data_IF_701730842898
#
_entry.id   IF_701730842898
#
_cell.length_a   1.000
_cell.length_b   1.000
_cell.length_c   1.000
_cell.angle_alpha   90.00
_cell.angle_beta   90.00
_cell.angle_gamma   90.00
#
_symmetry.space_group_name_H-M   'P 1'
#
loop_
_entity.id
_entity.type
_entity.pdbx_description
1 polymer ?
2 non-polymer ?
3 non-polymer ?
4 water ?
#
# COMPACT_ATOMS: atom_id res chain seq x y z
N UNK A 1 18.52 19.42 11.44
CA UNK A 1 17.18 18.81 11.65
C UNK A 1 16.05 19.77 11.26
N UNK A 2 15.30 19.39 10.23
CA UNK A 2 14.20 20.22 9.71
C UNK A 2 12.94 20.12 10.58
N UNK A 3 12.37 21.27 10.94
CA UNK A 3 11.06 21.28 11.55
C UNK A 3 10.01 20.94 10.48
N UNK A 4 9.08 20.05 10.83
CA UNK A 4 8.00 19.67 9.93
C UNK A 4 6.69 20.28 10.44
N UNK A 5 6.03 21.03 9.57
CA UNK A 5 4.76 21.68 9.88
C UNK A 5 3.73 21.38 8.78
N UNK A 6 2.58 20.83 9.17
CA UNK A 6 1.52 20.69 8.17
C UNK A 6 0.56 21.85 8.23
N UNK A 7 0.06 22.21 7.06
CA UNK A 7 -1.03 23.16 6.89
C UNK A 7 -2.30 22.32 6.71
N UNK A 8 -3.27 22.50 7.60
CA UNK A 8 -4.54 21.76 7.54
C UNK A 8 -5.70 22.71 7.39
N UNK A 9 -6.70 22.30 6.61
CA UNK A 9 -7.93 23.04 6.52
C UNK A 9 -8.93 22.36 5.64
N UNK A 10 -10.14 22.90 5.64
CA UNK A 10 -11.24 22.41 4.82
C UNK A 10 -10.97 22.72 3.35
N UNK A 11 -11.77 22.15 2.48
CA UNK A 11 -11.64 22.34 1.05
C UNK A 11 -11.73 23.81 0.69
N UNK A 12 -10.81 24.26 -0.16
CA UNK A 12 -10.74 25.65 -0.59
C UNK A 12 -10.59 26.69 0.55
N UNK A 13 -10.30 26.25 1.77
CA UNK A 13 -10.02 27.19 2.86
C UNK A 13 -8.94 28.20 2.47
N UNK A 14 -7.93 27.73 1.74
CA UNK A 14 -6.84 28.56 1.28
C UNK A 14 -5.47 28.05 1.70
N UNK A 15 -5.29 26.73 1.74
CA UNK A 15 -3.98 26.13 1.98
C UNK A 15 -2.96 26.54 0.92
N UNK A 16 -3.35 26.40 -0.35
CA UNK A 16 -2.47 26.73 -1.49
C UNK A 16 -2.08 28.21 -1.51
N UNK A 17 -3.09 29.08 -1.43
CA UNK A 17 -2.87 30.54 -1.28
C UNK A 17 -1.86 30.84 -0.17
N UNK A 18 -2.01 30.15 0.96
CA UNK A 18 -1.18 30.33 2.12
C UNK A 18 0.25 29.84 1.87
N UNK A 19 0.36 28.59 1.42
CA UNK A 19 1.58 28.02 0.84
C UNK A 19 2.24 29.03 -0.11
N UNK A 20 1.45 29.62 -1.00
CA UNK A 20 1.95 30.65 -1.91
C UNK A 20 2.66 31.79 -1.19
N UNK A 21 2.02 32.35 -0.15
CA UNK A 21 2.65 33.40 0.64
C UNK A 21 3.91 32.91 1.38
N UNK A 22 3.86 31.67 1.88
CA UNK A 22 4.96 31.11 2.68
C UNK A 22 6.21 30.77 1.86
N UNK A 23 6.01 30.21 0.67
CA UNK A 23 7.12 29.74 -0.16
C UNK A 23 7.88 30.88 -0.83
N UNK A 24 7.42 32.11 -0.63
CA UNK A 24 8.05 33.27 -1.23
C UNK A 24 8.84 34.10 -0.24
N UNK A 25 8.85 33.66 1.03
CA UNK A 25 9.64 34.35 2.05
C UNK A 25 11.13 34.00 1.95
N UNK A 26 11.65 33.26 2.93
CA UNK A 26 13.08 32.94 2.98
C UNK A 26 13.44 31.58 2.37
N UNK A 27 14.65 31.50 1.83
CA UNK A 27 15.19 30.28 1.20
C UNK A 27 15.15 29.05 2.14
N UNK A 28 15.23 29.29 3.45
CA UNK A 28 15.23 28.22 4.46
C UNK A 28 13.85 27.58 4.69
N UNK A 29 12.83 28.09 4.00
CA UNK A 29 11.47 27.55 4.10
C UNK A 29 11.04 26.91 2.78
N UNK A 30 10.45 25.72 2.89
CA UNK A 30 10.09 24.91 1.75
C UNK A 30 8.70 24.31 1.92
N UNK A 31 7.97 24.13 0.81
CA UNK A 31 6.62 23.56 0.86
C UNK A 31 6.54 22.24 0.11
N UNK A 32 6.03 21.20 0.77
CA UNK A 32 5.70 19.96 0.09
C UNK A 32 4.24 20.01 -0.37
N UNK A 33 4.01 20.12 -1.69
CA UNK A 33 2.62 20.22 -2.13
C UNK A 33 1.89 18.88 -2.01
N UNK A 34 0.57 18.96 -1.98
CA UNK A 34 -0.29 17.82 -1.73
C UNK A 34 -0.59 17.15 -3.06
N UNK A 35 -0.50 15.80 -3.09
CA UNK A 35 -0.80 15.02 -4.30
C UNK A 35 -2.14 15.35 -4.97
N UNK A 36 -3.24 15.19 -4.23
CA UNK A 36 -4.58 15.51 -4.74
C UNK A 36 -4.65 16.98 -5.20
N UNK A 37 -3.90 17.85 -4.54
CA UNK A 37 -3.75 19.24 -4.96
C UNK A 37 -3.17 19.31 -6.38
N UNK A 38 -2.07 18.59 -6.61
CA UNK A 38 -1.47 18.53 -7.94
C UNK A 38 -2.44 17.90 -8.94
N UNK A 39 -3.02 16.73 -8.60
CA UNK A 39 -3.93 16.06 -9.52
C UNK A 39 -4.96 17.04 -10.09
N UNK A 40 -5.66 17.76 -9.20
CA UNK A 40 -6.75 18.65 -9.59
C UNK A 40 -6.35 19.69 -10.65
N UNK A 41 -7.20 19.81 -11.68
CA UNK A 41 -6.88 20.45 -12.98
C UNK A 41 -8.05 21.30 -13.49
N UNK A 58 -3.14 9.73 -14.58
CA UNK A 58 -2.36 8.48 -14.45
C UNK A 58 -1.02 8.84 -13.88
N UNK A 59 -0.73 8.41 -12.64
CA UNK A 59 -1.68 7.67 -11.81
C UNK A 59 -2.84 8.53 -11.32
N UNK A 60 -2.58 9.83 -11.13
CA UNK A 60 -3.58 10.82 -10.69
C UNK A 60 -4.96 10.76 -11.33
N UNK A 61 -5.07 9.93 -12.38
CA UNK A 61 -6.32 9.59 -13.11
C UNK A 61 -7.43 8.97 -12.26
N UNK A 62 -7.05 8.45 -11.08
CA UNK A 62 -8.04 8.00 -10.10
C UNK A 62 -8.99 9.13 -9.77
N UNK A 63 -8.49 10.35 -9.83
CA UNK A 63 -9.29 11.53 -9.58
C UNK A 63 -10.50 11.58 -10.50
N UNK A 64 -10.26 11.40 -11.81
CA UNK A 64 -11.32 11.45 -12.82
C UNK A 64 -12.35 10.37 -12.53
N UNK A 65 -11.86 9.19 -12.15
CA UNK A 65 -12.71 8.09 -11.75
C UNK A 65 -13.49 8.39 -10.46
N UNK A 66 -12.85 9.09 -9.52
CA UNK A 66 -13.55 9.55 -8.31
C UNK A 66 -14.70 10.49 -8.65
N UNK A 67 -14.49 11.33 -9.68
CA UNK A 67 -15.55 12.22 -10.14
C UNK A 67 -16.73 11.42 -10.69
N UNK A 68 -16.42 10.35 -11.43
CA UNK A 68 -17.44 9.47 -12.01
C UNK A 68 -18.15 8.56 -10.99
N UNK A 69 -17.41 7.94 -10.07
CA UNK A 69 -18.01 6.97 -9.14
C UNK A 69 -17.20 6.75 -7.86
N UNK A 70 -17.44 7.59 -6.82
CA UNK A 70 -16.67 7.51 -5.59
C UNK A 70 -16.85 6.19 -4.84
N UNK A 71 -18.02 5.58 -4.94
CA UNK A 71 -18.29 4.34 -4.20
C UNK A 71 -17.49 3.18 -4.77
N UNK A 72 -17.01 3.34 -6.01
CA UNK A 72 -16.15 2.38 -6.67
C UNK A 72 -14.66 2.65 -6.40
N UNK A 73 -14.30 3.93 -6.36
CA UNK A 73 -12.89 4.30 -6.38
C UNK A 73 -12.27 4.85 -5.09
N UNK A 74 -13.10 5.18 -4.11
CA UNK A 74 -12.63 5.73 -2.84
C UNK A 74 -11.38 5.07 -2.29
N UNK A 75 -11.41 3.74 -2.18
CA UNK A 75 -10.32 2.99 -1.58
C UNK A 75 -9.04 3.12 -2.39
N UNK A 76 -9.19 3.04 -3.72
CA UNK A 76 -8.05 3.12 -4.62
C UNK A 76 -7.46 4.53 -4.56
N UNK A 77 -8.37 5.52 -4.56
CA UNK A 77 -8.01 6.92 -4.54
C UNK A 77 -7.28 7.29 -3.26
N UNK A 78 -7.81 6.84 -2.13
CA UNK A 78 -7.26 7.19 -0.83
C UNK A 78 -5.93 6.52 -0.61
N UNK A 79 -5.82 5.28 -1.09
CA UNK A 79 -4.60 4.51 -0.97
C UNK A 79 -3.48 5.14 -1.78
N UNK A 80 -3.79 5.61 -2.98
CA UNK A 80 -2.78 6.16 -3.84
C UNK A 80 -2.38 7.56 -3.37
N UNK A 81 -3.38 8.36 -3.00
CA UNK A 81 -3.16 9.71 -2.46
C UNK A 81 -2.17 9.68 -1.30
N UNK A 82 -2.38 8.74 -0.39
CA UNK A 82 -1.58 8.64 0.80
C UNK A 82 -0.16 8.16 0.49
N UNK A 83 -0.03 7.17 -0.39
CA UNK A 83 1.28 6.65 -0.82
C UNK A 83 2.10 7.75 -1.49
N UNK A 84 1.45 8.52 -2.36
CA UNK A 84 2.08 9.65 -3.03
C UNK A 84 2.54 10.70 -2.02
N UNK A 85 1.69 11.03 -1.04
CA UNK A 85 2.06 11.95 0.03
C UNK A 85 3.28 11.46 0.79
N UNK A 86 3.25 10.20 1.20
CA UNK A 86 4.34 9.63 1.99
C UNK A 86 5.66 9.66 1.21
N UNK A 87 5.61 9.27 -0.04
CA UNK A 87 6.77 9.35 -0.93
C UNK A 87 7.29 10.77 -1.03
N UNK A 88 6.41 11.69 -1.41
CA UNK A 88 6.77 13.09 -1.65
C UNK A 88 7.42 13.75 -0.44
N UNK A 89 6.89 13.44 0.74
CA UNK A 89 7.36 14.04 1.98
C UNK A 89 8.73 13.48 2.39
N UNK A 90 8.91 12.16 2.25
CA UNK A 90 10.24 11.55 2.43
C UNK A 90 11.21 12.09 1.39
N UNK A 91 10.79 12.11 0.12
CA UNK A 91 11.55 12.73 -0.95
C UNK A 91 12.18 14.05 -0.47
N UNK A 92 11.34 14.92 0.09
CA UNK A 92 11.72 16.28 0.47
C UNK A 92 12.59 16.39 1.72
N UNK A 93 12.56 15.38 2.59
CA UNK A 93 13.41 15.35 3.77
C UNK A 93 14.80 14.84 3.40
N UNK A 94 14.87 13.52 3.18
CA UNK A 94 16.13 12.81 2.90
C UNK A 94 16.88 13.33 1.68
N UNK A 95 16.13 13.82 0.68
CA UNK A 95 16.70 14.61 -0.40
C UNK A 95 17.11 15.94 0.21
N UNK A 96 18.41 16.20 0.26
CA UNK A 96 18.97 17.27 1.10
C UNK A 96 18.61 18.73 0.74
N UNK A 97 17.31 19.04 0.83
CA UNK A 97 16.84 20.42 0.97
C UNK A 97 17.15 20.83 2.42
N UNK A 98 17.87 19.96 3.13
CA UNK A 98 18.31 20.18 4.50
C UNK A 98 19.32 21.32 4.54
N UNK A 99 20.58 20.98 4.24
CA UNK A 99 21.77 21.84 4.44
C UNK A 99 21.67 23.00 5.44
N UNK A 100 20.81 23.97 5.12
CA UNK A 100 20.82 25.31 5.70
C UNK A 100 20.58 25.41 7.21
N UNK A 101 20.52 26.66 7.68
CA UNK A 101 20.63 26.98 9.10
C UNK A 101 19.38 26.63 9.92
N UNK A 102 18.24 27.26 9.63
CA UNK A 102 16.99 26.99 10.34
C UNK A 102 15.89 26.49 9.39
N UNK A 103 16.00 25.23 8.94
CA UNK A 103 15.14 24.77 7.86
C UNK A 103 13.74 24.33 8.33
N UNK A 104 12.72 24.73 7.59
CA UNK A 104 11.36 24.32 7.87
C UNK A 104 10.68 23.77 6.63
N UNK A 105 10.01 22.64 6.80
CA UNK A 105 9.29 21.99 5.72
C UNK A 105 7.80 22.12 6.00
N UNK A 106 7.08 22.74 5.08
CA UNK A 106 5.65 22.87 5.21
C UNK A 106 4.91 21.80 4.42
N UNK A 107 4.20 20.93 5.12
CA UNK A 107 3.39 19.90 4.47
C UNK A 107 1.99 20.43 4.21
N UNK A 108 1.57 20.41 2.96
CA UNK A 108 0.18 20.68 2.62
C UNK A 108 -0.59 19.45 3.07
N UNK A 109 -1.32 19.58 4.18
CA UNK A 109 -2.02 18.47 4.85
C UNK A 109 -1.08 17.35 5.30
N UNK A 110 -1.62 16.23 5.75
CA UNK A 110 -0.80 15.17 6.34
C UNK A 110 -1.44 13.80 6.21
N UNK A 111 -0.66 12.78 6.51
CA UNK A 111 -1.16 11.40 6.56
C UNK A 111 -2.32 11.27 7.54
N UNK A 112 -2.42 12.19 8.49
CA UNK A 112 -3.50 12.13 9.50
C UNK A 112 -4.82 12.63 8.94
N UNK A 113 -4.81 13.79 8.28
CA UNK A 113 -6.02 14.28 7.64
C UNK A 113 -6.48 13.32 6.57
N UNK A 114 -5.51 12.74 5.85
CA UNK A 114 -5.77 11.69 4.86
C UNK A 114 -6.71 10.64 5.44
N UNK A 115 -6.38 10.20 6.64
CA UNK A 115 -7.06 9.10 7.27
C UNK A 115 -8.28 9.57 8.05
N UNK A 116 -8.09 10.50 8.96
CA UNK A 116 -9.13 10.84 9.94
C UNK A 116 -10.16 11.84 9.47
N UNK A 117 -9.82 12.59 8.43
CA UNK A 117 -10.77 13.53 7.85
C UNK A 117 -11.38 12.88 6.61
N UNK A 118 -10.53 12.53 5.65
CA UNK A 118 -11.00 12.19 4.32
C UNK A 118 -11.41 10.73 4.11
N UNK A 119 -10.49 9.78 4.34
CA UNK A 119 -10.84 8.37 4.21
C UNK A 119 -11.96 8.03 5.20
N UNK A 120 -11.83 8.57 6.41
CA UNK A 120 -12.86 8.45 7.42
C UNK A 120 -14.24 8.87 6.91
N UNK A 121 -14.30 10.05 6.32
CA UNK A 121 -15.54 10.64 5.81
C UNK A 121 -16.13 9.87 4.64
N UNK A 122 -15.25 9.27 3.84
CA UNK A 122 -15.68 8.45 2.73
C UNK A 122 -16.33 7.15 3.17
N UNK A 123 -15.80 6.58 4.25
CA UNK A 123 -16.38 5.42 4.88
C UNK A 123 -17.73 5.71 5.52
N UNK A 124 -17.80 6.81 6.26
CA UNK A 124 -19.05 7.20 6.89
C UNK A 124 -20.13 7.51 5.85
N UNK A 125 -19.73 7.94 4.66
CA UNK A 125 -20.69 8.26 3.58
C UNK A 125 -20.98 7.05 2.68
N UNK A 126 -20.48 5.89 3.09
CA UNK A 126 -20.68 4.60 2.41
C UNK A 126 -20.01 4.48 1.04
N UNK A 127 -18.91 5.19 0.86
CA UNK A 127 -18.13 5.08 -0.37
C UNK A 127 -17.04 4.03 -0.21
N UNK A 128 -16.83 3.59 1.02
CA UNK A 128 -15.99 2.45 1.32
C UNK A 128 -16.79 1.57 2.25
N UNK A 129 -16.70 0.25 2.07
CA UNK A 129 -17.34 -0.69 2.96
C UNK A 129 -16.46 -1.01 4.16
N UNK A 130 -16.96 -1.85 5.06
CA UNK A 130 -16.20 -2.25 6.23
C UNK A 130 -14.81 -2.78 5.88
N UNK A 131 -14.77 -3.66 4.88
CA UNK A 131 -13.54 -4.35 4.52
C UNK A 131 -12.52 -3.38 3.91
N UNK A 132 -13.00 -2.52 3.01
CA UNK A 132 -12.17 -1.47 2.47
C UNK A 132 -11.58 -0.61 3.59
N UNK A 133 -12.42 -0.18 4.51
CA UNK A 133 -12.01 0.72 5.58
C UNK A 133 -11.02 0.09 6.57
N UNK A 134 -11.21 -1.18 6.89
CA UNK A 134 -10.30 -1.91 7.79
C UNK A 134 -8.96 -2.13 7.11
N UNK A 135 -8.99 -2.55 5.86
CA UNK A 135 -7.76 -2.76 5.09
C UNK A 135 -6.99 -1.45 5.03
N UNK A 136 -7.67 -0.37 4.68
CA UNK A 136 -7.03 0.94 4.59
C UNK A 136 -6.34 1.33 5.91
N UNK A 137 -7.04 1.12 7.02
CA UNK A 137 -6.50 1.43 8.34
C UNK A 137 -5.31 0.55 8.65
N UNK A 138 -5.49 -0.76 8.52
CA UNK A 138 -4.38 -1.72 8.62
C UNK A 138 -3.19 -1.22 7.79
N UNK A 139 -3.42 -0.92 6.52
CA UNK A 139 -2.37 -0.38 5.64
C UNK A 139 -1.75 0.93 6.15
N UNK A 140 -2.59 1.84 6.63
CA UNK A 140 -2.13 3.15 7.09
C UNK A 140 -1.28 3.04 8.36
N UNK A 141 -1.76 2.26 9.32
CA UNK A 141 -1.05 1.98 10.58
C UNK A 141 0.34 1.47 10.30
N UNK A 142 0.41 0.37 9.54
CA UNK A 142 1.68 -0.24 9.16
C UNK A 142 2.65 0.75 8.50
N UNK A 143 2.22 1.39 7.41
CA UNK A 143 3.03 2.39 6.73
C UNK A 143 3.67 3.38 7.70
N UNK A 144 2.88 3.82 8.67
CA UNK A 144 3.36 4.82 9.61
C UNK A 144 4.40 4.33 10.58
N UNK A 145 4.34 3.05 10.92
CA UNK A 145 5.34 2.46 11.79
C UNK A 145 6.68 2.30 11.08
N UNK A 146 6.63 1.98 9.79
CA UNK A 146 7.84 1.74 9.00
C UNK A 146 8.56 3.02 8.57
N UNK A 147 7.80 4.02 8.13
CA UNK A 147 8.35 5.26 7.56
C UNK A 147 7.69 6.50 8.19
N UNK A 148 7.39 6.43 9.49
CA UNK A 148 6.58 7.46 10.14
C UNK A 148 7.30 8.38 11.11
N UNK A 149 8.17 7.82 11.96
CA UNK A 149 8.95 8.61 12.92
C UNK A 149 9.76 9.71 12.21
N UNK A 150 10.22 9.38 11.01
CA UNK A 150 10.83 10.34 10.10
C UNK A 150 9.88 11.50 9.77
N UNK A 151 8.61 11.17 9.54
CA UNK A 151 7.60 12.14 9.13
C UNK A 151 6.85 12.86 10.25
N UNK A 152 7.28 12.69 11.49
CA UNK A 152 6.53 13.26 12.63
C UNK A 152 6.56 14.78 12.66
N UNK A 153 5.42 15.37 13.02
CA UNK A 153 5.20 16.81 12.92
C UNK A 153 5.66 17.56 14.15
N UNK A 154 6.39 18.65 13.92
CA UNK A 154 6.82 19.53 14.99
C UNK A 154 5.77 20.60 15.27
N UNK A 155 4.86 20.80 14.32
CA UNK A 155 3.73 21.71 14.51
C UNK A 155 2.67 21.57 13.44
N UNK A 156 1.44 22.00 13.77
CA UNK A 156 0.33 22.02 12.81
C UNK A 156 -0.26 23.42 12.69
N UNK A 157 -0.43 23.89 11.45
CA UNK A 157 -1.13 25.15 11.21
C UNK A 157 -2.54 24.86 10.69
N UNK A 158 -3.55 25.26 11.45
CA UNK A 158 -4.95 25.04 11.09
C UNK A 158 -5.54 26.30 10.50
N UNK A 159 -5.82 26.27 9.21
CA UNK A 159 -6.47 27.38 8.54
C UNK A 159 -7.96 27.23 8.71
N UNK A 160 -8.53 28.01 9.63
CA UNK A 160 -9.92 27.85 10.01
C UNK A 160 -10.85 28.77 9.21
N UNK A 161 -11.83 28.17 8.55
CA UNK A 161 -12.85 28.92 7.81
C UNK A 161 -14.20 28.26 7.99
N UNK A 162 -15.27 29.03 7.81
CA UNK A 162 -16.63 28.48 7.97
C UNK A 162 -16.96 27.61 6.75
N UNK A 163 -17.85 26.62 6.92
CA UNK A 163 -18.33 25.91 5.72
C UNK A 163 -18.73 26.83 4.57
N UNK A 164 -19.46 27.91 4.85
CA UNK A 164 -19.89 28.85 3.80
C UNK A 164 -18.73 29.57 3.11
N UNK A 165 -17.73 29.96 3.87
CA UNK A 165 -16.52 30.52 3.27
C UNK A 165 -15.93 29.55 2.25
N UNK A 166 -15.76 28.30 2.66
CA UNK A 166 -15.24 27.25 1.79
C UNK A 166 -16.11 26.99 0.56
N UNK A 167 -17.43 26.95 0.75
CA UNK A 167 -18.38 26.73 -0.35
C UNK A 167 -18.25 27.82 -1.39
N UNK A 168 -18.10 29.06 -0.91
CA UNK A 168 -17.91 30.21 -1.81
C UNK A 168 -16.53 30.21 -2.47
N UNK A 169 -15.49 29.78 -1.75
CA UNK A 169 -14.16 29.67 -2.37
C UNK A 169 -14.06 28.53 -3.39
N UNK A 170 -14.83 27.45 -3.18
CA UNK A 170 -14.99 26.41 -4.20
C UNK A 170 -15.60 27.03 -5.45
N UNK A 171 -16.67 27.79 -5.26
CA UNK A 171 -17.35 28.44 -6.37
C UNK A 171 -16.39 29.29 -7.21
N UNK A 172 -15.57 30.08 -6.51
CA UNK A 172 -14.62 31.02 -7.15
C UNK A 172 -13.44 30.36 -7.86
N UNK A 173 -12.91 29.28 -7.28
CA UNK A 173 -11.80 28.54 -7.84
C UNK A 173 -12.21 27.95 -9.21
N UNK A 174 -13.52 27.74 -9.37
CA UNK A 174 -14.11 27.41 -10.65
C UNK A 174 -13.77 26.06 -11.26
N UNK A 175 -13.55 25.05 -10.44
CA UNK A 175 -13.38 23.68 -10.95
C UNK A 175 -14.76 23.10 -11.18
N UNK A 176 -15.03 22.80 -12.44
CA UNK A 176 -16.36 22.37 -12.87
C UNK A 176 -16.84 21.06 -12.20
N UNK A 177 -15.88 20.23 -11.79
CA UNK A 177 -16.18 18.97 -11.12
C UNK A 177 -16.48 19.12 -9.62
N UNK A 178 -16.32 20.32 -9.11
CA UNK A 178 -16.50 20.58 -7.68
C UNK A 178 -17.75 21.37 -7.37
N UNK A 179 -18.46 21.83 -8.40
CA UNK A 179 -19.66 22.66 -8.21
C UNK A 179 -20.80 21.85 -7.59
N UNK A 180 -20.70 20.53 -7.63
CA UNK A 180 -21.68 19.67 -6.99
C UNK A 180 -21.51 19.50 -5.49
N UNK A 181 -20.44 20.07 -4.92
CA UNK A 181 -20.16 19.91 -3.49
C UNK A 181 -21.23 20.57 -2.61
N UNK A 182 -21.93 19.77 -1.81
CA UNK A 182 -22.93 20.36 -0.90
C UNK A 182 -22.30 20.96 0.34
N UNK A 183 -22.95 21.98 0.88
CA UNK A 183 -22.54 22.55 2.16
C UNK A 183 -22.49 21.52 3.29
N UNK A 184 -23.45 20.57 3.30
CA UNK A 184 -23.49 19.54 4.34
C UNK A 184 -22.19 18.73 4.41
N UNK A 185 -21.59 18.48 3.26
CA UNK A 185 -20.29 17.81 3.21
C UNK A 185 -19.20 18.67 3.86
N UNK A 186 -19.16 19.95 3.49
CA UNK A 186 -18.20 20.89 4.05
C UNK A 186 -18.36 21.04 5.57
N UNK A 187 -19.60 20.99 6.05
CA UNK A 187 -19.93 21.00 7.48
C UNK A 187 -19.32 19.79 8.19
N UNK A 188 -19.48 18.60 7.60
CA UNK A 188 -18.87 17.40 8.14
C UNK A 188 -17.34 17.53 8.30
N UNK A 189 -16.64 17.93 7.25
CA UNK A 189 -15.19 18.09 7.31
C UNK A 189 -14.76 19.17 8.29
N UNK A 190 -15.58 20.21 8.39
CA UNK A 190 -15.38 21.27 9.37
C UNK A 190 -15.46 20.68 10.79
N UNK A 191 -16.54 19.95 11.06
CA UNK A 191 -16.71 19.29 12.35
C UNK A 191 -15.44 18.49 12.74
N UNK A 192 -15.01 17.60 11.85
CA UNK A 192 -13.83 16.76 12.08
C UNK A 192 -12.56 17.57 12.31
N UNK A 193 -12.37 18.63 11.53
CA UNK A 193 -11.23 19.51 11.73
C UNK A 193 -11.29 20.19 13.09
N UNK A 194 -12.46 20.68 13.49
CA UNK A 194 -12.63 21.34 14.78
C UNK A 194 -12.33 20.37 15.91
N UNK A 195 -12.90 19.18 15.79
CA UNK A 195 -12.75 18.12 16.76
C UNK A 195 -11.28 17.71 16.94
N UNK A 196 -10.58 17.54 15.83
CA UNK A 196 -9.17 17.20 15.84
C UNK A 196 -8.30 18.37 16.33
N UNK A 197 -8.45 19.54 15.71
CA UNK A 197 -7.45 20.61 15.82
C UNK A 197 -7.74 21.71 16.83
N UNK A 198 -9.01 21.93 17.15
CA UNK A 198 -9.35 22.97 18.12
C UNK A 198 -9.74 22.37 19.46
N UNK A 199 -10.75 21.49 19.46
CA UNK A 199 -11.18 20.84 20.69
C UNK A 199 -10.29 19.67 21.11
N UNK A 200 -9.57 19.10 20.14
CA UNK A 200 -8.66 17.96 20.35
C UNK A 200 -9.37 16.77 20.99
N UNK A 201 -10.64 16.59 20.63
CA UNK A 201 -11.46 15.51 21.13
C UNK A 201 -11.49 14.30 20.19
N UNK A 202 -10.94 14.44 18.99
CA UNK A 202 -10.88 13.33 18.05
C UNK A 202 -9.70 12.45 18.41
N UNK A 203 -9.96 11.17 18.68
CA UNK A 203 -8.91 10.22 19.06
C UNK A 203 -8.31 9.46 17.87
N UNK A 204 -6.99 9.52 17.75
CA UNK A 204 -6.26 8.93 16.64
C UNK A 204 -5.40 7.79 17.15
N UNK A 205 -4.72 7.13 16.22
CA UNK A 205 -3.78 6.07 16.56
C UNK A 205 -2.37 6.57 16.85
N UNK A 206 -2.18 7.88 16.83
CA UNK A 206 -0.85 8.50 16.92
C UNK A 206 -0.79 9.47 18.10
N UNK A 207 -0.38 8.93 19.24
CA UNK A 207 -0.47 9.62 20.53
C UNK A 207 0.35 10.91 20.64
N UNK A 208 1.45 10.97 19.89
CA UNK A 208 2.29 12.16 19.89
C UNK A 208 1.54 13.42 19.45
N UNK A 209 0.59 13.25 18.51
CA UNK A 209 -0.22 14.37 18.00
C UNK A 209 -0.98 15.12 19.09
N UNK A 210 -1.26 14.44 20.20
CA UNK A 210 -1.98 15.10 21.30
C UNK A 210 -1.13 16.18 21.98
N UNK A 211 0.18 16.00 21.93
CA UNK A 211 1.11 17.00 22.45
C UNK A 211 1.22 18.17 21.48
N UNK A 212 1.46 17.83 20.22
CA UNK A 212 1.74 18.76 19.11
C UNK A 212 1.09 20.14 19.20
N UNK A 213 1.90 21.20 19.18
CA UNK A 213 1.37 22.57 19.15
C UNK A 213 0.59 22.84 17.86
N UNK A 214 -0.48 23.60 17.99
CA UNK A 214 -1.36 23.92 16.88
C UNK A 214 -1.58 25.43 16.82
N UNK A 215 -1.29 26.02 15.66
CA UNK A 215 -1.59 27.43 15.40
C UNK A 215 -2.87 27.57 14.58
N UNK A 216 -3.92 28.05 15.22
CA UNK A 216 -5.20 28.25 14.55
C UNK A 216 -5.30 29.65 13.93
N UNK A 217 -5.42 29.70 12.62
CA UNK A 217 -5.56 30.95 11.90
C UNK A 217 -6.93 31.09 11.27
N UNK A 218 -7.62 32.17 11.62
CA UNK A 218 -8.86 32.51 11.00
C UNK A 218 -8.61 33.13 9.62
N UNK A 219 -9.06 32.42 8.59
CA UNK A 219 -8.87 32.85 7.21
C UNK A 219 -10.20 33.14 6.49
N UNK A 220 -11.21 33.51 7.27
CA UNK A 220 -12.51 33.90 6.71
C UNK A 220 -12.49 35.20 5.91
N UNK A 221 -11.66 36.14 6.32
CA UNK A 221 -11.54 37.40 5.58
C UNK A 221 -10.73 37.19 4.30
N UNK A 222 -10.66 38.19 3.44
CA UNK A 222 -9.83 38.11 2.24
C UNK A 222 -8.37 37.95 2.62
N UNK A 223 -7.73 36.95 2.02
CA UNK A 223 -6.30 36.70 2.19
C UNK A 223 -5.41 37.90 1.88
N UNK A 224 -5.80 38.70 0.89
CA UNK A 224 -4.98 39.83 0.45
C UNK A 224 -4.87 40.94 1.49
N UNK A 225 -5.81 40.97 2.42
CA UNK A 225 -5.83 42.00 3.45
C UNK A 225 -5.18 41.56 4.75
N UNK A 226 -4.62 40.35 4.80
CA UNK A 226 -4.04 39.87 6.06
C UNK A 226 -2.90 38.85 6.03
N UNK A 227 -2.37 38.56 4.84
CA UNK A 227 -1.26 37.61 4.72
C UNK A 227 -0.02 38.06 5.49
N UNK A 228 0.11 39.37 5.67
CA UNK A 228 1.23 39.92 6.41
C UNK A 228 1.13 39.64 7.92
N UNK A 229 -0.06 39.80 8.49
CA UNK A 229 -0.32 39.38 9.87
C UNK A 229 -0.20 37.88 10.05
N UNK A 230 -0.64 37.12 9.04
CA UNK A 230 -0.59 35.67 9.07
C UNK A 230 0.85 35.16 9.14
N UNK A 231 1.70 35.71 8.27
CA UNK A 231 3.14 35.39 8.22
C UNK A 231 3.82 35.72 9.56
N UNK A 232 3.46 36.88 10.11
CA UNK A 232 3.90 37.35 11.43
C UNK A 232 3.60 36.33 12.53
N UNK A 233 2.39 35.77 12.50
CA UNK A 233 1.96 34.79 13.51
C UNK A 233 2.63 33.43 13.34
N UNK A 234 2.98 33.09 12.10
CA UNK A 234 3.65 31.82 11.81
C UNK A 234 5.06 31.85 12.38
N UNK A 235 5.76 32.95 12.10
CA UNK A 235 7.11 33.20 12.61
C UNK A 235 7.15 33.11 14.12
N UNK A 236 6.21 33.79 14.79
CA UNK A 236 6.15 33.71 16.25
C UNK A 236 5.95 32.27 16.70
N UNK A 237 5.16 31.52 15.94
CA UNK A 237 4.80 30.15 16.28
C UNK A 237 5.98 29.20 16.11
N UNK A 238 6.69 29.37 15.00
CA UNK A 238 7.89 28.58 14.72
C UNK A 238 8.90 28.76 15.83
N UNK A 239 9.18 30.00 16.17
CA UNK A 239 10.14 30.34 17.22
C UNK A 239 9.85 29.69 18.59
N UNK A 240 8.59 29.37 18.87
CA UNK A 240 8.20 28.69 20.11
C UNK A 240 8.53 27.20 20.09
N UNK A 241 8.65 26.63 18.89
CA UNK A 241 8.84 25.18 18.75
C UNK A 241 10.23 24.71 19.16
N UNK B 1 22.75 -16.22 8.97
CA UNK B 1 21.92 -15.78 7.79
C UNK B 1 20.94 -16.86 7.35
N UNK B 2 19.66 -16.50 7.38
CA UNK B 2 18.58 -17.41 7.00
C UNK B 2 18.45 -17.44 5.49
N UNK B 3 18.61 -18.64 4.92
CA UNK B 3 18.33 -18.87 3.52
C UNK B 3 16.81 -18.74 3.28
N UNK B 4 16.44 -17.91 2.31
CA UNK B 4 15.05 -17.73 1.90
C UNK B 4 14.79 -18.51 0.62
N UNK B 5 13.81 -19.41 0.66
CA UNK B 5 13.40 -20.18 -0.52
C UNK B 5 11.90 -20.01 -0.77
N UNK B 6 11.50 -19.58 -1.96
CA UNK B 6 10.06 -19.62 -2.28
C UNK B 6 9.67 -20.89 -3.03
N UNK B 7 8.45 -21.33 -2.74
CA UNK B 7 7.84 -22.46 -3.41
C UNK B 7 6.82 -21.91 -4.40
N UNK B 8 7.01 -22.21 -5.68
CA UNK B 8 6.16 -21.66 -6.74
C UNK B 8 5.46 -22.77 -7.52
N UNK B 9 4.32 -22.43 -8.08
CA UNK B 9 3.55 -23.40 -8.82
C UNK B 9 2.18 -22.87 -9.13
N UNK B 10 1.47 -23.63 -9.97
CA UNK B 10 0.13 -23.27 -10.38
C UNK B 10 -0.85 -23.65 -9.29
N UNK B 11 -2.12 -23.31 -9.47
CA UNK B 11 -3.15 -23.54 -8.49
C UNK B 11 -3.34 -25.02 -8.23
N UNK B 12 -3.29 -25.38 -6.95
CA UNK B 12 -3.42 -26.76 -6.51
C UNK B 12 -2.35 -27.68 -7.08
N UNK B 13 -1.21 -27.13 -7.49
CA UNK B 13 -0.09 -27.92 -8.00
C UNK B 13 0.42 -28.86 -6.92
N UNK B 14 0.30 -28.41 -5.68
CA UNK B 14 0.67 -29.21 -4.52
C UNK B 14 1.60 -28.50 -3.57
N UNK B 15 1.58 -27.16 -3.60
CA UNK B 15 2.34 -26.33 -2.67
C UNK B 15 2.14 -26.67 -1.20
N UNK B 16 0.87 -26.76 -0.78
CA UNK B 16 0.51 -27.03 0.62
C UNK B 16 0.99 -28.39 1.06
N UNK B 17 0.68 -29.40 0.25
CA UNK B 17 1.17 -30.76 0.45
C UNK B 17 2.69 -30.73 0.61
N UNK B 18 3.37 -30.05 -0.31
CA UNK B 18 4.82 -29.99 -0.32
C UNK B 18 5.39 -29.32 0.94
N UNK B 19 4.79 -28.21 1.32
CA UNK B 19 5.05 -27.49 2.57
C UNK B 19 4.79 -28.37 3.80
N UNK B 20 3.73 -29.17 3.74
CA UNK B 20 3.44 -30.15 4.79
C UNK B 20 4.54 -31.17 4.96
N UNK B 21 5.16 -31.58 3.86
CA UNK B 21 6.29 -32.51 3.92
C UNK B 21 7.52 -31.81 4.47
N UNK B 22 7.80 -30.62 3.94
CA UNK B 22 8.96 -29.85 4.35
C UNK B 22 8.93 -29.43 5.83
N UNK B 23 7.78 -28.99 6.33
CA UNK B 23 7.69 -28.45 7.69
C UNK B 23 7.82 -29.52 8.77
N UNK B 24 7.91 -30.77 8.33
CA UNK B 24 7.94 -31.90 9.24
C UNK B 24 9.35 -32.33 9.59
N UNK B 25 10.30 -32.04 8.71
CA UNK B 25 11.65 -32.61 8.80
C UNK B 25 12.48 -32.19 10.02
N UNK B 26 12.77 -30.90 10.17
CA UNK B 26 13.69 -30.45 11.24
C UNK B 26 13.43 -29.07 11.87
N UNK B 27 14.06 -28.84 13.02
CA UNK B 27 14.07 -27.56 13.73
C UNK B 27 14.39 -26.37 12.82
N UNK B 28 15.42 -26.54 12.01
CA UNK B 28 16.02 -25.44 11.25
C UNK B 28 15.21 -25.01 10.01
N UNK B 29 14.19 -25.80 9.68
CA UNK B 29 13.33 -25.52 8.53
C UNK B 29 11.94 -25.10 8.98
N UNK B 30 11.52 -23.95 8.47
CA UNK B 30 10.26 -23.32 8.85
C UNK B 30 9.58 -22.75 7.60
N UNK B 31 8.26 -22.82 7.55
CA UNK B 31 7.50 -22.37 6.39
C UNK B 31 6.75 -21.09 6.69
N UNK B 32 6.71 -20.18 5.73
CA UNK B 32 5.89 -18.98 5.82
C UNK B 32 4.68 -19.11 4.90
N UNK B 33 3.52 -19.50 5.47
CA UNK B 33 2.33 -19.76 4.65
C UNK B 33 1.84 -18.50 3.91
N UNK B 34 1.08 -18.72 2.85
CA UNK B 34 0.64 -17.67 1.96
C UNK B 34 -0.68 -17.11 2.46
N UNK B 35 -0.80 -15.77 2.51
CA UNK B 35 -2.04 -15.11 2.89
C UNK B 35 -3.30 -15.69 2.24
N UNK B 36 -3.32 -15.75 0.91
CA UNK B 36 -4.49 -16.23 0.17
C UNK B 36 -4.75 -17.72 0.44
N UNK B 37 -3.68 -18.46 0.77
CA UNK B 37 -3.79 -19.85 1.21
C UNK B 37 -4.61 -19.92 2.50
N UNK B 38 -4.30 -19.05 3.45
CA UNK B 38 -4.99 -19.01 4.72
C UNK B 38 -6.46 -18.60 4.55
N UNK B 39 -6.71 -17.54 3.77
CA UNK B 39 -8.08 -17.05 3.59
C UNK B 39 -9.03 -18.19 3.20
N UNK B 40 -8.63 -18.96 2.18
CA UNK B 40 -9.46 -20.02 1.61
C UNK B 40 -10.04 -21.04 2.60
N UNK B 41 -11.37 -21.18 2.53
CA UNK B 41 -12.19 -21.81 3.57
C UNK B 41 -13.23 -22.78 2.99
N UNK B 58 -10.27 -11.01 10.05
CA UNK B 58 -11.49 -10.77 9.22
C UNK B 58 -11.19 -10.30 7.81
N UNK B 59 -10.16 -9.47 7.66
CA UNK B 59 -9.80 -8.81 6.40
C UNK B 59 -9.84 -9.66 5.14
N UNK B 60 -9.35 -10.90 5.25
CA UNK B 60 -9.45 -11.91 4.18
C UNK B 60 -10.84 -12.07 3.57
N UNK B 61 -11.77 -11.22 4.03
CA UNK B 61 -13.12 -11.01 3.48
C UNK B 61 -13.10 -10.53 2.03
N UNK B 62 -11.96 -10.01 1.58
CA UNK B 62 -11.79 -9.60 0.18
C UNK B 62 -11.95 -10.78 -0.76
N UNK B 63 -11.62 -11.97 -0.26
CA UNK B 63 -11.75 -13.21 -1.01
C UNK B 63 -13.20 -13.48 -1.45
N UNK B 64 -14.14 -13.35 -0.51
CA UNK B 64 -15.56 -13.55 -0.79
C UNK B 64 -16.07 -12.57 -1.85
N UNK B 65 -15.59 -11.33 -1.76
CA UNK B 65 -15.92 -10.29 -2.73
C UNK B 65 -15.34 -10.58 -4.13
N UNK B 66 -14.11 -11.11 -4.16
CA UNK B 66 -13.48 -11.57 -5.41
C UNK B 66 -14.28 -12.68 -6.10
N UNK B 67 -14.93 -13.51 -5.28
CA UNK B 67 -15.76 -14.62 -5.78
C UNK B 67 -17.01 -14.13 -6.48
N UNK B 68 -17.53 -13.00 -6.01
CA UNK B 68 -18.72 -12.39 -6.59
C UNK B 68 -18.40 -11.49 -7.79
N UNK B 69 -17.42 -10.61 -7.66
CA UNK B 69 -17.15 -9.59 -8.69
C UNK B 69 -15.65 -9.26 -8.79
N UNK B 70 -14.86 -10.07 -9.54
CA UNK B 70 -13.41 -9.87 -9.65
C UNK B 70 -13.00 -8.56 -10.30
N UNK B 71 -13.79 -8.05 -11.24
CA UNK B 71 -13.49 -6.80 -11.93
C UNK B 71 -13.53 -5.64 -10.93
N UNK B 72 -14.34 -5.79 -9.88
CA UNK B 72 -14.50 -4.78 -8.85
C UNK B 72 -13.39 -4.84 -7.80
N UNK B 73 -12.97 -6.06 -7.45
CA UNK B 73 -12.16 -6.28 -6.27
C UNK B 73 -10.69 -6.66 -6.50
N UNK B 74 -10.29 -6.89 -7.74
CA UNK B 74 -8.94 -7.37 -8.04
C UNK B 74 -7.82 -6.52 -7.43
N UNK B 75 -7.89 -5.19 -7.64
CA UNK B 75 -6.86 -4.28 -7.16
C UNK B 75 -6.77 -4.30 -5.64
N UNK B 76 -7.93 -4.32 -4.98
CA UNK B 76 -7.99 -4.35 -3.52
C UNK B 76 -7.45 -5.69 -3.00
N UNK B 77 -7.81 -6.76 -3.69
CA UNK B 77 -7.43 -8.12 -3.33
C UNK B 77 -5.93 -8.32 -3.42
N UNK B 78 -5.35 -7.96 -4.56
CA UNK B 78 -3.92 -8.10 -4.82
C UNK B 78 -3.08 -7.19 -3.93
N UNK B 79 -3.58 -5.98 -3.68
CA UNK B 79 -2.93 -5.02 -2.80
C UNK B 79 -2.85 -5.58 -1.37
N UNK B 80 -3.97 -6.10 -0.88
CA UNK B 80 -4.01 -6.62 0.48
C UNK B 80 -3.18 -7.89 0.61
N UNK B 81 -3.34 -8.80 -0.35
CA UNK B 81 -2.58 -10.06 -0.40
C UNK B 81 -1.07 -9.81 -0.28
N UNK B 82 -0.56 -8.93 -1.12
CA UNK B 82 0.87 -8.65 -1.17
C UNK B 82 1.40 -8.01 0.11
N UNK B 83 0.64 -7.07 0.68
CA UNK B 83 0.98 -6.44 1.95
C UNK B 83 0.97 -7.46 3.09
N UNK B 84 -0.03 -8.32 3.09
CA UNK B 84 -0.08 -9.42 4.06
C UNK B 84 1.14 -10.33 3.88
N UNK B 85 1.45 -10.68 2.63
CA UNK B 85 2.65 -11.45 2.35
C UNK B 85 3.91 -10.78 2.88
N UNK B 86 4.10 -9.50 2.55
CA UNK B 86 5.31 -8.78 2.94
C UNK B 86 5.52 -8.75 4.47
N UNK B 87 4.45 -8.48 5.22
CA UNK B 87 4.57 -8.42 6.67
C UNK B 87 4.86 -9.77 7.30
N UNK B 88 4.13 -10.81 6.90
CA UNK B 88 4.34 -12.15 7.41
C UNK B 88 5.76 -12.66 7.12
N UNK B 89 6.28 -12.36 5.94
CA UNK B 89 7.64 -12.75 5.57
C UNK B 89 8.68 -11.97 6.37
N UNK B 90 8.46 -10.68 6.54
CA UNK B 90 9.31 -9.85 7.42
C UNK B 90 9.21 -10.35 8.86
N UNK B 91 7.99 -10.41 9.39
CA UNK B 91 7.73 -10.99 10.70
C UNK B 91 8.59 -12.23 10.89
N UNK B 92 8.48 -13.19 9.97
CA UNK B 92 9.11 -14.51 10.11
C UNK B 92 10.64 -14.48 10.15
N UNK B 93 11.25 -13.47 9.53
CA UNK B 93 12.71 -13.32 9.54
C UNK B 93 13.25 -13.06 10.94
N UNK B 94 12.34 -12.77 11.87
CA UNK B 94 12.71 -12.38 13.22
C UNK B 94 12.42 -13.43 14.31
N UNK B 95 12.83 -14.66 14.07
CA UNK B 95 12.96 -15.68 15.12
C UNK B 95 14.20 -15.39 15.98
N UNK B 96 14.48 -16.18 17.04
CA UNK B 96 13.93 -17.53 17.31
C UNK B 96 13.76 -18.44 16.08
N UNK B 97 14.78 -18.36 15.23
CA UNK B 97 15.05 -19.27 14.11
C UNK B 97 16.33 -18.78 13.47
N UNK B 98 16.69 -17.52 13.77
CA UNK B 98 17.91 -16.88 13.29
C UNK B 98 19.19 -17.69 13.58
N UNK B 99 19.00 -18.94 14.01
CA UNK B 99 20.07 -19.87 14.35
C UNK B 99 19.58 -21.32 14.19
N UNK B 100 20.47 -22.27 13.95
CA UNK B 100 21.90 -22.02 13.91
C UNK B 100 22.52 -22.41 12.59
N UNK B 101 23.24 -21.45 12.00
CA UNK B 101 24.23 -21.70 10.93
C UNK B 101 23.76 -22.41 9.64
N UNK B 102 22.61 -23.09 9.70
CA UNK B 102 21.84 -23.43 8.47
C UNK B 102 20.32 -23.35 8.64
N UNK B 103 19.81 -22.17 9.08
CA UNK B 103 18.37 -22.00 9.15
C UNK B 103 17.80 -21.71 7.76
N UNK B 104 16.67 -22.33 7.45
CA UNK B 104 16.05 -22.15 6.16
C UNK B 104 14.60 -21.71 6.33
N UNK B 105 14.23 -20.68 5.57
CA UNK B 105 12.87 -20.18 5.59
C UNK B 105 12.23 -20.43 4.24
N UNK B 106 11.15 -21.18 4.23
CA UNK B 106 10.42 -21.48 3.01
C UNK B 106 9.21 -20.58 2.85
N UNK B 107 9.20 -19.81 1.77
CA UNK B 107 8.07 -18.94 1.45
C UNK B 107 7.10 -19.65 0.52
N UNK B 108 5.83 -19.72 0.91
CA UNK B 108 4.78 -20.18 0.03
C UNK B 108 4.54 -19.04 -0.96
N UNK B 109 5.01 -19.22 -2.21
CA UNK B 109 5.04 -18.15 -3.23
C UNK B 109 5.83 -16.92 -2.79
N UNK B 110 5.87 -15.89 -3.64
CA UNK B 110 6.70 -14.71 -3.38
C UNK B 110 6.02 -13.43 -3.82
N UNK B 111 6.68 -12.29 -3.58
CA UNK B 111 6.14 -11.03 -4.02
C UNK B 111 6.14 -10.99 -5.53
N UNK B 112 7.00 -11.79 -6.15
CA UNK B 112 7.13 -11.79 -7.62
C UNK B 112 5.94 -12.48 -8.30
N UNK B 113 5.59 -13.68 -7.84
CA UNK B 113 4.43 -14.36 -8.39
C UNK B 113 3.16 -13.58 -8.14
N UNK B 114 3.06 -12.94 -6.98
CA UNK B 114 1.97 -12.00 -6.69
C UNK B 114 1.73 -11.05 -7.88
N UNK B 115 2.83 -10.52 -8.40
CA UNK B 115 2.77 -9.46 -9.39
C UNK B 115 2.81 -9.97 -10.83
N UNK B 116 3.81 -10.79 -11.14
CA UNK B 116 4.09 -11.24 -12.51
C UNK B 116 3.27 -12.45 -12.99
N UNK B 117 2.69 -13.19 -12.04
CA UNK B 117 1.78 -14.26 -12.39
C UNK B 117 0.36 -13.77 -12.18
N UNK B 118 0.02 -13.39 -10.95
CA UNK B 118 -1.38 -13.18 -10.59
C UNK B 118 -1.95 -11.79 -10.91
N UNK B 119 -1.37 -10.74 -10.33
CA UNK B 119 -1.85 -9.40 -10.59
C UNK B 119 -1.78 -9.14 -12.09
N UNK B 120 -0.66 -9.55 -12.69
CA UNK B 120 -0.41 -9.42 -14.11
C UNK B 120 -1.51 -10.05 -14.97
N UNK B 121 -1.94 -11.24 -14.57
CA UNK B 121 -2.96 -12.00 -15.27
C UNK B 121 -4.34 -11.34 -15.14
N UNK B 122 -4.60 -10.80 -13.95
CA UNK B 122 -5.85 -10.10 -13.67
C UNK B 122 -6.04 -8.84 -14.51
N UNK B 123 -4.94 -8.17 -14.81
CA UNK B 123 -4.96 -7.03 -15.72
C UNK B 123 -5.22 -7.45 -17.17
N UNK B 124 -4.60 -8.55 -17.57
CA UNK B 124 -4.76 -9.05 -18.93
C UNK B 124 -6.16 -9.59 -19.19
N UNK B 125 -6.87 -9.89 -18.11
CA UNK B 125 -8.21 -10.42 -18.20
C UNK B 125 -9.24 -9.33 -17.99
N UNK B 126 -8.76 -8.08 -17.89
CA UNK B 126 -9.58 -6.90 -17.66
C UNK B 126 -10.34 -6.94 -16.33
N UNK B 127 -9.64 -7.34 -15.28
CA UNK B 127 -10.18 -7.26 -13.92
C UNK B 127 -9.55 -6.10 -13.18
N UNK B 128 -8.49 -5.56 -13.78
CA UNK B 128 -7.89 -4.29 -13.39
C UNK B 128 -7.73 -3.47 -14.65
N UNK B 129 -8.00 -2.17 -14.56
CA UNK B 129 -7.74 -1.29 -15.69
C UNK B 129 -6.30 -0.79 -15.70
N UNK B 130 -5.93 -0.08 -16.76
CA UNK B 130 -4.62 0.54 -16.90
C UNK B 130 -4.17 1.23 -15.63
N UNK B 131 -5.06 2.06 -15.09
CA UNK B 131 -4.77 2.87 -13.91
C UNK B 131 -4.55 2.01 -12.66
N UNK B 132 -5.48 1.10 -12.38
CA UNK B 132 -5.30 0.15 -11.29
C UNK B 132 -3.97 -0.58 -11.42
N UNK B 133 -3.63 -0.98 -12.63
CA UNK B 133 -2.44 -1.77 -12.91
C UNK B 133 -1.15 -0.95 -12.74
N UNK B 134 -1.17 0.31 -13.18
CA UNK B 134 -0.05 1.25 -12.98
C UNK B 134 0.20 1.56 -11.50
N UNK B 135 -0.88 1.79 -10.77
CA UNK B 135 -0.81 2.09 -9.36
C UNK B 135 -0.23 0.90 -8.62
N UNK B 136 -0.78 -0.28 -8.90
CA UNK B 136 -0.30 -1.52 -8.28
C UNK B 136 1.20 -1.71 -8.49
N UNK B 137 1.67 -1.53 -9.72
CA UNK B 137 3.09 -1.66 -10.05
C UNK B 137 3.92 -0.60 -9.33
N UNK B 138 3.52 0.66 -9.46
CA UNK B 138 4.12 1.77 -8.71
C UNK B 138 4.23 1.38 -7.22
N UNK B 139 3.12 0.91 -6.64
CA UNK B 139 3.12 0.50 -5.25
C UNK B 139 4.05 -0.68 -4.96
N UNK B 140 3.99 -1.70 -5.82
CA UNK B 140 4.82 -2.89 -5.67
C UNK B 140 6.31 -2.58 -5.75
N UNK B 141 6.72 -1.82 -6.78
CA UNK B 141 8.11 -1.39 -6.95
C UNK B 141 8.65 -0.71 -5.70
N UNK B 142 7.95 0.32 -5.24
CA UNK B 142 8.30 1.06 -4.03
C UNK B 142 8.48 0.14 -2.83
N UNK B 143 7.46 -0.65 -2.50
CA UNK B 143 7.54 -1.58 -1.39
C UNK B 143 8.84 -2.39 -1.41
N UNK B 144 9.17 -2.92 -2.58
CA UNK B 144 10.34 -3.78 -2.69
C UNK B 144 11.66 -3.04 -2.79
N UNK B 145 11.61 -1.73 -3.07
CA UNK B 145 12.80 -0.89 -2.97
C UNK B 145 13.04 -0.52 -1.51
N UNK B 146 12.03 -0.72 -0.67
CA UNK B 146 12.10 -0.41 0.76
C UNK B 146 12.45 -1.64 1.62
N UNK B 147 12.20 -2.84 1.09
CA UNK B 147 12.39 -4.09 1.85
C UNK B 147 12.99 -5.22 1.00
N UNK B 148 13.31 -4.92 -0.25
CA UNK B 148 13.87 -5.91 -1.17
C UNK B 148 15.06 -6.64 -0.58
N UNK B 149 15.96 -5.91 0.06
CA UNK B 149 17.19 -6.46 0.65
C UNK B 149 16.86 -7.56 1.66
N UNK B 150 15.86 -7.29 2.50
CA UNK B 150 15.44 -8.20 3.54
C UNK B 150 14.82 -9.49 2.97
N UNK B 151 13.96 -9.34 1.96
CA UNK B 151 13.18 -10.46 1.43
C UNK B 151 13.79 -11.14 0.21
N UNK B 152 14.97 -10.71 -0.21
CA UNK B 152 15.67 -11.31 -1.35
C UNK B 152 15.75 -12.83 -1.25
N UNK B 153 15.46 -13.52 -2.36
CA UNK B 153 15.43 -14.97 -2.39
C UNK B 153 16.79 -15.56 -2.66
N UNK B 154 17.10 -16.63 -1.92
CA UNK B 154 18.31 -17.39 -2.17
C UNK B 154 18.03 -18.50 -3.17
N UNK B 155 16.81 -18.99 -3.17
CA UNK B 155 16.42 -20.00 -4.14
C UNK B 155 14.93 -20.00 -4.43
N UNK B 156 14.56 -20.65 -5.53
CA UNK B 156 13.15 -20.88 -5.86
C UNK B 156 12.96 -22.35 -6.16
N UNK B 157 11.94 -22.94 -5.52
CA UNK B 157 11.50 -24.26 -5.90
C UNK B 157 10.24 -24.15 -6.75
N UNK B 158 10.33 -24.67 -7.97
CA UNK B 158 9.21 -24.68 -8.89
C UNK B 158 8.54 -26.05 -8.88
N UNK B 159 7.26 -26.06 -8.47
CA UNK B 159 6.49 -27.27 -8.51
C UNK B 159 5.80 -27.34 -9.86
N UNK B 160 6.29 -28.20 -10.73
CA UNK B 160 5.82 -28.23 -12.10
C UNK B 160 4.74 -29.28 -12.32
N UNK B 161 3.53 -28.84 -12.61
CA UNK B 161 2.47 -29.77 -12.97
C UNK B 161 1.76 -29.26 -14.22
N UNK B 162 1.05 -30.15 -14.90
CA UNK B 162 0.34 -29.78 -16.11
C UNK B 162 -0.91 -29.00 -15.72
N UNK B 163 -1.41 -28.14 -16.63
CA UNK B 163 -2.71 -27.55 -16.38
C UNK B 163 -3.78 -28.60 -15.99
N UNK B 164 -3.82 -29.74 -16.64
CA UNK B 164 -4.81 -30.79 -16.32
C UNK B 164 -4.61 -31.44 -14.94
N UNK B 165 -3.36 -31.69 -14.59
CA UNK B 165 -3.07 -32.09 -13.23
C UNK B 165 -3.68 -31.08 -12.25
N UNK B 166 -3.42 -29.79 -12.45
CA UNK B 166 -3.94 -28.75 -11.58
C UNK B 166 -5.46 -28.65 -11.57
N UNK B 167 -6.10 -28.80 -12.73
CA UNK B 167 -7.55 -28.77 -12.81
C UNK B 167 -8.11 -29.91 -11.98
N UNK B 168 -7.56 -31.10 -12.13
CA UNK B 168 -8.03 -32.25 -11.38
C UNK B 168 -7.81 -32.07 -9.87
N UNK B 169 -6.65 -31.54 -9.46
CA UNK B 169 -6.40 -31.29 -8.04
C UNK B 169 -7.32 -30.20 -7.43
N UNK B 170 -7.73 -29.22 -8.25
CA UNK B 170 -8.75 -28.26 -7.82
C UNK B 170 -10.05 -28.98 -7.49
N UNK B 171 -10.45 -29.89 -8.37
CA UNK B 171 -11.66 -30.67 -8.21
C UNK B 171 -11.62 -31.51 -6.92
N UNK B 172 -10.51 -32.19 -6.68
CA UNK B 172 -10.32 -33.04 -5.52
C UNK B 172 -10.34 -32.30 -4.19
N UNK B 173 -9.69 -31.13 -4.16
CA UNK B 173 -9.62 -30.28 -3.00
C UNK B 173 -11.01 -29.77 -2.57
N UNK B 174 -11.93 -29.65 -3.53
CA UNK B 174 -13.34 -29.49 -3.24
C UNK B 174 -13.91 -28.10 -2.93
N UNK B 175 -13.12 -27.04 -3.09
CA UNK B 175 -13.67 -25.71 -2.81
C UNK B 175 -14.73 -25.35 -3.84
N UNK B 176 -15.96 -25.18 -3.38
CA UNK B 176 -17.11 -24.98 -4.27
C UNK B 176 -16.98 -23.74 -5.16
N UNK B 177 -16.33 -22.71 -4.63
CA UNK B 177 -16.07 -21.46 -5.35
C UNK B 177 -14.93 -21.59 -6.36
N UNK B 178 -14.21 -22.71 -6.32
CA UNK B 178 -13.13 -22.95 -7.27
C UNK B 178 -13.53 -23.87 -8.40
N UNK B 179 -14.76 -24.38 -8.33
CA UNK B 179 -15.23 -25.40 -9.28
C UNK B 179 -15.52 -24.86 -10.69
N UNK B 180 -15.56 -23.54 -10.83
CA UNK B 180 -15.78 -22.92 -12.13
C UNK B 180 -14.52 -22.47 -12.84
N UNK B 181 -13.35 -22.76 -12.25
CA UNK B 181 -12.07 -22.43 -12.88
C UNK B 181 -11.90 -23.16 -14.21
N UNK B 182 -11.78 -22.39 -15.31
CA UNK B 182 -11.57 -23.02 -16.61
C UNK B 182 -10.12 -23.42 -16.81
N UNK B 183 -9.90 -24.41 -17.65
CA UNK B 183 -8.58 -24.90 -17.94
C UNK B 183 -7.71 -23.84 -18.65
N UNK B 184 -8.35 -23.00 -19.46
CA UNK B 184 -7.63 -21.95 -20.20
C UNK B 184 -6.91 -20.99 -19.25
N UNK B 185 -7.53 -20.73 -18.11
CA UNK B 185 -6.91 -19.90 -17.08
C UNK B 185 -5.67 -20.58 -16.49
N UNK B 186 -5.78 -21.88 -16.21
CA UNK B 186 -4.66 -22.65 -15.67
C UNK B 186 -3.54 -22.75 -16.68
N UNK B 187 -3.90 -22.86 -17.96
CA UNK B 187 -2.93 -22.83 -19.04
C UNK B 187 -2.17 -21.49 -19.06
N UNK B 188 -2.87 -20.37 -18.87
CA UNK B 188 -2.19 -19.07 -18.84
C UNK B 188 -1.19 -18.96 -17.69
N UNK B 189 -1.61 -19.30 -16.48
CA UNK B 189 -0.70 -19.24 -15.34
C UNK B 189 0.44 -20.21 -15.54
N UNK B 190 0.15 -21.35 -16.16
CA UNK B 190 1.20 -22.30 -16.52
C UNK B 190 2.26 -21.67 -17.45
N UNK B 191 1.84 -21.03 -18.54
CA UNK B 191 2.81 -20.42 -19.48
C UNK B 191 3.73 -19.46 -18.71
N UNK B 192 3.13 -18.58 -17.92
CA UNK B 192 3.84 -17.59 -17.12
C UNK B 192 4.88 -18.19 -16.17
N UNK B 193 4.53 -19.28 -15.50
CA UNK B 193 5.49 -19.97 -14.64
C UNK B 193 6.63 -20.56 -15.46
N UNK B 194 6.29 -21.16 -16.60
CA UNK B 194 7.30 -21.80 -17.45
C UNK B 194 8.23 -20.72 -17.97
N UNK B 195 7.63 -19.64 -18.39
CA UNK B 195 8.34 -18.53 -18.96
C UNK B 195 9.28 -17.86 -17.95
N UNK B 196 8.85 -17.76 -16.70
CA UNK B 196 9.65 -17.13 -15.67
C UNK B 196 10.71 -18.09 -15.12
N UNK B 197 10.31 -19.32 -14.85
CA UNK B 197 11.09 -20.22 -14.01
C UNK B 197 11.84 -21.33 -14.76
N UNK B 198 11.27 -21.80 -15.88
CA UNK B 198 11.95 -22.78 -16.72
C UNK B 198 12.76 -22.11 -17.82
N UNK B 199 12.11 -21.26 -18.61
CA UNK B 199 12.77 -20.60 -19.75
C UNK B 199 13.47 -19.31 -19.36
N UNK B 200 13.03 -18.69 -18.26
CA UNK B 200 13.61 -17.44 -17.76
C UNK B 200 13.56 -16.36 -18.85
N UNK B 201 12.48 -16.38 -19.63
CA UNK B 201 12.24 -15.38 -20.67
C UNK B 201 11.35 -14.23 -20.19
N UNK B 202 10.74 -14.39 -19.03
CA UNK B 202 9.89 -13.35 -18.47
C UNK B 202 10.79 -12.37 -17.73
N UNK B 203 10.82 -11.12 -18.20
CA UNK B 203 11.64 -10.09 -17.59
C UNK B 203 10.89 -9.35 -16.47
N UNK B 204 11.55 -9.21 -15.32
CA UNK B 204 10.97 -8.51 -14.19
C UNK B 204 11.83 -7.32 -13.83
N UNK B 205 11.32 -6.55 -12.87
CA UNK B 205 11.99 -5.38 -12.34
C UNK B 205 13.09 -5.69 -11.33
N UNK B 206 13.42 -6.96 -11.17
CA UNK B 206 14.32 -7.41 -10.10
C UNK B 206 15.40 -8.31 -10.68
N UNK B 207 16.46 -7.67 -11.12
CA UNK B 207 17.53 -8.29 -11.90
C UNK B 207 18.32 -9.36 -11.13
N UNK B 208 18.22 -9.35 -9.81
CA UNK B 208 18.85 -10.40 -9.01
C UNK B 208 18.20 -11.77 -9.23
N UNK B 209 16.94 -11.77 -9.67
CA UNK B 209 16.21 -13.01 -9.99
C UNK B 209 16.70 -13.67 -11.27
N UNK B 210 17.57 -12.99 -12.02
CA UNK B 210 18.18 -13.59 -13.21
C UNK B 210 19.28 -14.59 -12.84
N UNK B 211 19.82 -14.46 -11.62
CA UNK B 211 20.88 -15.34 -11.12
C UNK B 211 20.36 -16.46 -10.23
N UNK B 212 19.26 -16.16 -9.52
CA UNK B 212 18.68 -17.04 -8.54
C UNK B 212 18.53 -18.46 -9.09
N UNK B 213 19.15 -19.45 -8.39
CA UNK B 213 19.02 -20.85 -8.74
C UNK B 213 17.57 -21.34 -8.60
N UNK B 214 17.22 -22.33 -9.43
CA UNK B 214 15.85 -22.80 -9.52
C UNK B 214 15.81 -24.33 -9.59
N UNK B 215 15.17 -24.94 -8.61
CA UNK B 215 14.91 -26.38 -8.65
C UNK B 215 13.50 -26.64 -9.18
N UNK B 216 13.42 -27.32 -10.32
CA UNK B 216 12.14 -27.65 -10.92
C UNK B 216 11.78 -29.10 -10.59
N UNK B 217 10.63 -29.26 -9.94
CA UNK B 217 10.15 -30.58 -9.54
C UNK B 217 8.87 -30.93 -10.28
N UNK B 218 8.87 -32.08 -10.93
CA UNK B 218 7.68 -32.62 -11.53
C UNK B 218 6.78 -33.24 -10.47
N UNK B 219 5.62 -32.62 -10.24
CA UNK B 219 4.71 -33.04 -9.19
C UNK B 219 3.41 -33.62 -9.77
N UNK B 220 3.49 -34.06 -11.01
CA UNK B 220 2.36 -34.69 -11.69
C UNK B 220 1.91 -36.02 -11.11
N UNK B 221 2.85 -36.81 -10.63
CA UNK B 221 2.52 -38.06 -9.97
C UNK B 221 1.99 -37.79 -8.56
N UNK B 222 1.36 -38.81 -7.96
CA UNK B 222 0.87 -38.72 -6.58
C UNK B 222 2.05 -38.42 -5.66
N UNK B 223 1.91 -37.37 -4.86
CA UNK B 223 2.94 -37.01 -3.90
C UNK B 223 3.32 -38.17 -2.98
N UNK B 224 2.34 -39.02 -2.65
CA UNK B 224 2.55 -40.12 -1.68
C UNK B 224 3.62 -41.14 -2.14
N UNK B 225 3.79 -41.31 -3.44
CA UNK B 225 4.82 -42.19 -4.00
C UNK B 225 6.13 -41.45 -4.27
N UNK B 226 6.17 -40.14 -4.01
CA UNK B 226 7.25 -39.30 -4.51
C UNK B 226 7.96 -38.42 -3.48
N UNK B 227 7.29 -38.10 -2.38
CA UNK B 227 7.73 -37.06 -1.45
C UNK B 227 9.15 -37.29 -0.93
N UNK B 228 9.55 -38.56 -0.85
CA UNK B 228 10.90 -38.90 -0.43
C UNK B 228 11.96 -38.46 -1.44
N UNK B 229 11.83 -38.88 -2.70
CA UNK B 229 12.72 -38.41 -3.76
C UNK B 229 12.75 -36.88 -3.76
N UNK B 230 11.58 -36.26 -3.60
CA UNK B 230 11.43 -34.80 -3.59
C UNK B 230 12.28 -34.12 -2.52
N UNK B 231 12.14 -34.57 -1.27
CA UNK B 231 12.93 -34.04 -0.17
C UNK B 231 14.43 -34.23 -0.39
N UNK B 232 14.80 -35.40 -0.90
CA UNK B 232 16.16 -35.76 -1.29
C UNK B 232 16.72 -34.70 -2.25
N UNK B 233 15.91 -34.31 -3.23
CA UNK B 233 16.30 -33.31 -4.21
C UNK B 233 16.41 -31.90 -3.62
N UNK B 234 15.55 -31.59 -2.65
CA UNK B 234 15.55 -30.27 -2.01
C UNK B 234 16.83 -30.06 -1.19
N UNK B 235 17.16 -31.04 -0.36
CA UNK B 235 18.39 -31.03 0.44
C UNK B 235 19.61 -30.89 -0.47
N UNK B 236 19.68 -31.74 -1.47
CA UNK B 236 20.71 -31.65 -2.49
C UNK B 236 20.84 -30.19 -2.99
N UNK B 237 19.70 -29.57 -3.30
CA UNK B 237 19.64 -28.22 -3.84
C UNK B 237 20.03 -27.14 -2.82
N UNK B 238 19.56 -27.29 -1.59
CA UNK B 238 19.85 -26.34 -0.53
C UNK B 238 21.34 -26.24 -0.24
N UNK B 239 22.02 -27.37 -0.27
CA UNK B 239 23.44 -27.45 0.03
C UNK B 239 24.33 -26.76 -1.02
N UNK B 240 23.74 -26.44 -2.17
CA UNK B 240 24.48 -25.85 -3.28
C UNK B 240 24.36 -24.32 -3.36
N UNK B 241 23.76 -23.69 -2.35
CA UNK B 241 23.50 -22.24 -2.39
C UNK B 241 24.64 -21.44 -1.74
#
# INVERSE_FOLDING_TARGET
RIKKISIEGNIAAGKSTFVNILKQLCEDWEVVPEPVARWCNVQSTQDEFEELTMSQKNGGNVLQMMYEKPERWSFTFQTYACLSRIRAQLASLNGKLKDAEKPVLFFERSVYSDRYIFASNLYESECMNETEWTIYQDWHDWMNNQFGQSLELDGIIYLQATPETCLHRIYLRGRNEEQGIPLEYLEKLHYKHESWLLHRTLKTNFDYLQEVPILTLDVNEDFKDKYESLVEKVKEFLSTL
RIKKISIEGNIAAGKSTFVNILKQLCEDWEVVPEPVARWCNVQSTQDEFEELTMSQKNGGNVLQMMYEKPERWSFTFQTYACLSRIRAQLASLNGKLKDAEKPVLFFERSVYSDRYIFASNLYESECMNETEWTIYQDWHDWMNNQFGQSLELDGIIYLQATPETCLHRIYLRGRNEEQGIPLEYLEKLHYKHESWLLHRTLKTNFDYLQEVPILTLDVNEDFKDKYESLVEKVKEFLSTL
#
